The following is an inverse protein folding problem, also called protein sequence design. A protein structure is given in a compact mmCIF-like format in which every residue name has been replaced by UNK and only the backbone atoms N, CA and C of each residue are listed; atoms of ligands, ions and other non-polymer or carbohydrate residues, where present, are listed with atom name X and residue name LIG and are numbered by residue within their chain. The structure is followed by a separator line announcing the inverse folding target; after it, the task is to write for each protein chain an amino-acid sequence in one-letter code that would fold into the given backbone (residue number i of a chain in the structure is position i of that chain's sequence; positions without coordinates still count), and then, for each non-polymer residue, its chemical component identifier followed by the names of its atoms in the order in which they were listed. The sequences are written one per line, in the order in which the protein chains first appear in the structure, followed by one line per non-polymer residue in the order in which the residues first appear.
data_IF_493146372633
#
_entry.id   IF_493146372633
#
_cell.length_a   1.000
_cell.length_b   1.000
_cell.length_c   1.000
_cell.angle_alpha   90.00
_cell.angle_beta   90.00
_cell.angle_gamma   90.00
#
_symmetry.space_group_name_H-M   'P 1'
#
loop_
_entity.id
_entity.type
_entity.pdbx_description
1 polymer ?
#
# COMPACT_ATOMS: atom_id res chain seq x y z
N UNK A 1 0.63 -8.94 10.97
CA UNK A 1 0.46 -8.41 9.98
C UNK A 1 -1.13 -7.90 10.15
N UNK A 2 -1.11 -6.24 9.36
CA UNK A 2 -2.20 -5.92 9.26
C UNK A 2 -3.00 -6.84 7.71
N UNK A 3 -4.13 -7.45 8.19
CA UNK A 3 -4.72 -8.38 7.24
C UNK A 3 -5.94 -7.59 6.28
N UNK A 4 -5.57 -6.70 5.30
CA UNK A 4 -6.82 -6.14 4.74
C UNK A 4 -7.87 -7.42 4.33
N UNK A 5 -9.13 -7.42 4.61
CA UNK A 5 -10.21 -8.49 4.78
C UNK A 5 -10.93 -8.10 3.01
N UNK A 6 -12.02 -8.83 2.83
CA UNK A 6 -12.59 -8.88 1.55
C UNK A 6 -12.26 -8.49 0.63
N UNK A 7 -10.89 -9.08 0.19
CA UNK A 7 -9.93 -9.32 -1.16
C UNK A 7 -10.69 -9.34 -2.37
N UNK A 8 -10.98 -8.48 -3.23
CA UNK A 8 -11.79 -8.63 -4.49
C UNK A 8 -10.96 -7.79 -5.70
N UNK A 9 -10.74 -8.87 -6.38
CA UNK A 9 -9.74 -8.66 -7.79
C UNK A 9 -10.82 -7.13 -8.11
N UNK A 10 -10.16 -6.09 -8.87
CA UNK A 10 -10.32 -5.10 -9.33
C UNK A 10 -11.01 -5.15 -10.71
N UNK A 11 -12.11 -4.57 -11.43
CA UNK A 11 -12.45 -4.87 -12.82
C UNK A 11 -11.75 -4.00 -13.58
N UNK A 12 -11.79 -4.35 -15.02
CA UNK A 12 -11.06 -3.49 -16.15
C UNK A 12 -11.14 -1.89 -15.36
N UNK A 13 -13.05 -1.30 -15.72
CA UNK A 13 -12.89 0.34 -15.53
C UNK A 13 -12.24 0.42 -13.97
N UNK A 14 -12.70 -0.03 -13.28
CA UNK A 14 -12.00 0.24 -11.84
C UNK A 14 -10.37 0.45 -12.20
N UNK A 15 -9.63 -0.49 -12.49
CA UNK A 15 -8.22 -0.29 -12.86
C UNK A 15 -8.04 1.24 -13.82
N UNK A 16 -8.72 1.59 -14.84
CA UNK A 16 -8.30 2.31 -15.41
C UNK A 16 -8.55 3.52 -14.78
N UNK A 17 -10.07 3.77 -13.73
CA UNK A 17 -10.14 4.90 -12.92
C UNK A 17 -9.14 4.98 -11.96
N UNK A 18 -8.93 3.93 -11.58
CA UNK A 18 -7.53 3.70 -10.55
C UNK A 18 -6.13 4.74 -10.73
N UNK A 19 -5.50 3.94 -12.86
CA UNK A 19 -4.66 4.70 -13.43
C UNK A 19 -4.76 6.31 -13.36
N UNK A 20 -5.87 6.75 -13.80
CA UNK A 20 -6.43 7.57 -13.55
C UNK A 20 -5.82 8.72 -12.43
N UNK A 21 -5.86 8.43 -11.42
CA UNK A 21 -6.28 9.02 -10.18
C UNK A 21 -4.74 8.80 -10.23
N UNK A 22 -3.98 7.66 -10.32
CA UNK A 22 -2.91 7.78 -9.56
C UNK A 22 -1.29 8.45 -10.57
N UNK A 23 -1.66 8.75 -11.86
CA UNK A 23 -0.97 9.45 -12.98
C UNK A 23 -0.32 10.17 -12.30
N UNK A 24 -1.24 11.37 -12.17
CA UNK A 24 0.02 12.85 -11.28
C UNK A 24 0.67 12.74 -10.12
N UNK A 25 0.12 11.41 -9.32
CA UNK A 25 0.67 11.05 -8.02
C UNK A 25 1.58 10.08 -7.32
N UNK A 26 1.54 9.18 -8.11
CA UNK A 26 2.31 8.12 -8.17
C UNK A 26 2.30 7.23 -9.49
N UNK A 27 2.77 7.97 -10.33
CA UNK A 27 3.28 7.43 -11.71
C UNK A 27 3.95 5.96 -11.91
N UNK A 28 4.91 5.88 -10.72
CA UNK A 28 5.54 4.41 -10.25
C UNK A 28 4.89 3.04 -10.51
N UNK A 29 3.23 3.41 -9.64
CA UNK A 29 2.60 2.93 -9.77
C UNK A 29 1.65 2.31 -10.60
N UNK A 30 1.54 3.18 -11.49
CA UNK A 30 0.87 2.86 -12.80
C UNK A 30 1.66 2.24 -14.00
N UNK A 31 3.23 2.38 -13.38
CA UNK A 31 4.22 1.66 -14.41
C UNK A 31 4.18 0.42 -13.84
N UNK A 32 3.65 -0.35 -12.57
CA UNK A 32 3.85 -1.15 -11.88
C UNK A 32 2.56 -2.46 -12.04
N UNK A 33 1.39 -1.55 -12.45
CA UNK A 33 0.05 -2.17 -13.19
C UNK A 33 0.15 -2.32 -14.66
N UNK A 34 0.75 -1.23 -15.42
CA UNK A 34 0.77 -1.71 -16.92
C UNK A 34 1.63 -2.86 -17.15
N UNK A 35 2.67 -3.09 -15.98
CA UNK A 35 3.84 -3.97 -16.48
C UNK A 35 2.71 -5.82 -15.85
N UNK A 36 1.36 -5.36 -15.31
CA UNK A 36 0.89 -6.93 -14.87
C UNK A 36 0.71 -7.10 -13.03
N UNK A 37 0.96 -5.96 -12.35
CA UNK A 37 0.49 -6.23 -11.63
C UNK A 37 -0.90 -6.45 -11.26
N UNK A 38 -0.81 -7.54 -10.20
CA UNK A 38 -2.68 -7.86 -9.88
C UNK A 38 -3.21 -6.76 -8.84
N UNK A 39 -4.37 -6.00 -9.32
CA UNK A 39 -5.06 -4.82 -8.41
C UNK A 39 -6.21 -5.59 -7.55
N UNK A 40 -6.30 -5.29 -7.15
CA UNK A 40 -7.27 -5.83 -5.91
C UNK A 40 -8.05 -4.58 -5.02
N UNK A 41 -9.27 -4.61 -4.88
CA UNK A 41 -9.70 -3.81 -3.40
C UNK A 41 -9.84 -4.76 -2.17
N UNK A 42 -10.15 -3.52 -1.20
CA UNK A 42 -10.25 -4.37 -0.09
C UNK A 42 -10.65 -3.43 1.21
N UNK A 43 -11.18 -4.21 2.55
CA UNK A 43 -11.39 -3.42 3.26
C UNK A 43 -10.21 -3.19 4.50
N UNK A 44 -9.87 -2.18 5.66
CA UNK A 44 -9.13 -2.16 6.89
C UNK A 44 -10.95 -1.88 7.45
N UNK A 45 -10.85 -2.71 8.21
CA UNK A 45 -11.72 -2.92 9.52
C UNK A 45 -11.82 -2.75 10.60
N UNK A 46 -10.53 -2.76 11.20
CA UNK A 46 -10.18 -1.91 12.43
C UNK A 46 -8.93 -0.60 12.01
N UNK A 47 -9.30 0.02 13.80
CA UNK A 47 -8.38 1.26 13.79
C UNK A 47 -6.52 0.50 14.03
N UNK A 48 -7.33 -0.92 14.50
CA UNK A 48 -5.50 -1.50 15.22
C UNK A 48 -4.73 -1.87 13.63
N UNK A 49 -5.95 -2.66 12.43
CA UNK A 49 -5.04 -2.33 11.23
C UNK A 49 -4.17 -1.65 11.08
N UNK A 50 -5.11 -0.03 10.46
CA UNK A 50 -4.71 1.03 10.38
C UNK A 50 -3.60 1.43 10.74
N UNK A 51 -3.05 1.11 12.58
CA UNK A 51 -2.01 1.23 13.06
C UNK A 51 -0.68 0.59 12.76
N UNK A 52 -1.28 -0.61 12.65
CA UNK A 52 0.46 -1.67 12.48
C UNK A 52 0.56 -1.16 10.71
N UNK A 53 0.10 -0.64 10.18
CA UNK A 53 0.37 -0.29 8.75
C UNK A 53 1.74 0.38 8.37
N UNK A 54 2.43 -0.12 7.80
CA UNK A 54 4.18 0.78 7.84
C UNK A 54 3.30 1.53 6.02
N UNK A 55 3.87 2.54 6.57
CA UNK A 55 4.20 3.85 5.49
C UNK A 55 5.38 4.41 5.11
N UNK A 56 5.65 4.73 3.86
CA UNK A 56 6.76 5.76 3.39
C UNK A 56 6.08 6.95 3.77
N UNK A 57 7.07 7.65 4.03
CA UNK A 57 6.69 9.48 4.20
C UNK A 57 8.12 10.40 4.10
N UNK A 58 8.17 11.16 3.22
CA UNK A 58 9.00 11.11 2.21
C UNK A 58 10.33 12.99 3.56
N UNK A 59 8.87 13.26 3.82
CA UNK A 59 9.67 14.67 4.40
C UNK A 59 9.36 14.32 5.69
N UNK A 60 9.25 13.14 7.09
CA UNK A 60 9.63 13.67 8.14
C UNK A 60 11.46 13.12 8.30
N UNK A 61 11.61 13.80 7.86
CA UNK A 61 13.67 13.82 7.31
C UNK A 61 14.18 12.48 7.21
N UNK A 62 14.17 11.36 6.47
CA UNK A 62 14.74 10.18 5.53
C UNK A 62 15.34 10.29 7.50
N UNK A 63 16.85 10.96 7.29
CA UNK A 63 17.85 10.45 8.99
C UNK A 63 17.01 10.80 10.49
N UNK A 64 16.14 11.33 10.69
CA UNK A 64 15.49 11.16 11.88
C UNK A 64 14.35 9.81 11.78
N UNK A 65 13.62 9.87 11.27
CA UNK A 65 12.55 8.78 11.20
C UNK A 65 13.59 7.02 11.39
N UNK A 66 14.81 7.33 10.78
CA UNK A 66 15.84 6.13 10.32
C UNK A 66 15.92 5.60 12.11
N UNK A 67 16.88 7.15 12.27
CA UNK A 67 17.05 6.95 13.92
C UNK A 67 16.33 6.46 14.82
N UNK A 68 14.98 7.08 14.71
CA UNK A 68 14.02 7.25 16.16
C UNK A 68 13.64 5.68 15.83
N UNK A 69 13.13 5.37 14.56
CA UNK A 69 12.56 3.68 14.32
C UNK A 69 13.63 3.11 13.44
N UNK A 70 14.24 3.19 13.34
CA UNK A 70 15.06 2.01 12.61
C UNK A 70 15.29 2.22 11.21
N UNK A 71 14.15 2.72 10.50
CA UNK A 71 13.64 2.34 8.82
C UNK A 71 13.32 3.30 8.18
N UNK A 72 13.22 3.54 7.11
CA UNK A 72 12.52 3.98 5.90
C UNK A 72 11.10 4.66 6.41
N UNK A 73 10.54 3.36 6.72
CA UNK A 73 9.15 2.79 6.89
C UNK A 73 8.82 2.89 8.71
N UNK A 74 7.46 3.23 8.70
CA UNK A 74 7.36 3.63 9.98
C UNK A 74 5.46 3.20 9.96
N UNK A 75 5.54 3.31 11.01
CA UNK A 75 3.69 2.70 11.46
C UNK A 75 3.11 3.84 11.26
N UNK A 76 1.75 4.23 10.88
CA UNK A 76 0.52 4.74 10.87
C UNK A 76 0.67 5.55 12.63
N UNK A 77 0.24 4.41 13.52
CA UNK A 77 0.71 5.22 14.59
C UNK A 77 1.54 5.85 15.46
N UNK A 78 2.66 5.94 14.69
CA UNK A 78 3.90 6.95 14.83
C UNK A 78 4.44 8.60 14.47
N UNK A 79 2.61 8.01 13.17
CA UNK A 79 3.59 9.78 12.45
C UNK A 79 3.08 10.88 13.26
N UNK A 80 1.80 11.02 13.98
CA UNK A 80 1.47 12.45 14.64
C UNK A 80 2.29 12.09 16.12
N UNK A 81 3.09 11.41 16.60
CA UNK A 81 4.00 11.42 17.43
C UNK A 81 5.16 12.19 16.88
N UNK A 82 5.74 11.98 15.72
CA UNK A 82 7.04 12.50 14.97
C UNK A 82 6.44 14.15 14.81
N UNK A 83 5.43 14.08 14.03
CA UNK A 83 5.05 15.39 13.38
C UNK A 83 4.74 16.34 15.03
N UNK A 84 4.53 16.09 16.01
CA UNK A 84 4.35 16.75 16.69
C UNK A 84 6.19 17.18 17.96
N UNK A 85 6.80 16.55 17.75
CA UNK A 85 8.01 16.55 17.89
C UNK A 85 8.10 17.82 17.75
N UNK A 86 9.20 19.20 18.61
CA UNK A 86 9.59 20.44 18.57
C UNK A 86 10.51 20.26 17.88
N UNK A 87 11.70 19.46 17.24
CA UNK A 87 12.70 19.66 16.14
C UNK A 87 12.16 19.37 14.95
N UNK A 88 11.04 18.77 14.76
CA UNK A 88 10.20 18.83 13.61
C UNK A 88 9.48 19.92 12.95
N UNK A 89 9.96 20.37 11.84
CA UNK A 89 9.30 21.53 11.11
C UNK A 89 8.65 21.57 9.99
N UNK A 90 7.72 20.19 9.87
CA UNK A 90 7.12 20.30 8.77
C UNK A 90 5.58 19.78 9.32
N UNK A 91 5.75 21.40 9.78
CA UNK A 91 3.76 21.71 9.82
C UNK A 91 3.17 21.89 8.60
N UNK A 92 3.30 21.79 7.27
CA UNK A 92 2.48 21.54 6.32
C UNK A 92 1.82 20.43 6.26
N UNK A 93 3.07 19.45 6.52
CA UNK A 93 1.75 17.83 6.86
C UNK A 93 0.83 17.82 8.00
N UNK A 94 1.30 18.44 9.01
CA UNK A 94 0.58 18.22 9.94
C UNK A 94 -0.60 18.93 9.65
N UNK A 95 -0.62 20.24 9.39
CA UNK A 95 -2.06 20.76 8.86
C UNK A 95 -2.86 20.11 8.02
N UNK A 96 -2.47 19.61 6.84
CA UNK A 96 -2.81 18.74 6.06
C UNK A 96 -3.24 17.25 6.67
N UNK A 97 -2.89 17.03 7.60
CA UNK A 97 -3.67 15.72 8.33
C UNK A 97 -4.85 16.22 9.35
N UNK A 98 -4.74 17.68 9.87
CA UNK A 98 -5.76 18.51 10.41
C UNK A 98 -6.96 18.28 9.86
N UNK A 99 -6.63 18.95 8.49
CA UNK A 99 -7.87 19.10 7.30
C UNK A 99 -8.44 18.13 7.14
N UNK A 100 -7.80 16.91 6.64
CA UNK A 100 -8.42 15.61 6.40
C UNK A 100 -9.07 15.00 7.11
N UNK A 101 -9.13 14.72 8.86
CA UNK A 101 -9.74 14.82 9.57
C UNK A 101 -11.12 15.88 9.95
N UNK A 102 -11.11 16.61 9.76
CA UNK A 102 -12.21 17.33 9.74
C UNK A 102 -13.06 17.18 8.84
N UNK A 103 -12.70 16.63 8.00
CA UNK A 103 -13.61 16.31 6.26
C UNK A 103 -14.14 14.87 6.34
N UNK A 104 -13.43 14.24 6.91
CA UNK A 104 -13.94 12.81 7.04
C UNK A 104 -15.68 12.24 7.92
N UNK A 105 -15.92 12.99 8.59
CA UNK A 105 -17.38 13.17 9.35
C UNK A 105 -18.58 13.48 8.03
N UNK A 106 -17.81 14.72 7.44
CA UNK A 106 -18.88 14.98 6.20
C UNK A 106 -19.03 13.86 4.83
N UNK A 107 -18.00 12.90 4.74
CA UNK A 107 -17.97 12.55 3.73
C UNK A 107 -17.71 12.86 2.36
N UNK A 108 -17.27 13.94 2.64
CA UNK A 108 -17.16 14.89 1.12
C UNK A 108 -16.21 14.29 0.09
N UNK A 109 -15.44 13.44 0.21
CA UNK A 109 -13.87 12.67 -0.40
C UNK A 109 -14.14 11.92 -0.33
N UNK A 110 -13.67 10.95 -1.70
CA UNK A 110 -13.26 9.67 -1.50
C UNK A 110 -11.91 9.49 -1.09
N UNK A 111 -11.01 9.31 -0.04
CA UNK A 111 -10.01 9.14 0.29
C UNK A 111 -9.34 8.09 -0.36
N UNK A 112 -8.67 7.69 -1.07
CA UNK A 112 -8.22 6.60 -1.80
C UNK A 112 -7.11 6.24 -1.19
N UNK A 113 -6.67 4.97 -0.23
CA UNK A 113 -4.93 4.71 0.65
C UNK A 113 -4.95 3.32 -0.86
N UNK A 114 -4.36 3.30 -1.69
CA UNK A 114 -3.28 2.25 -2.30
C UNK A 114 -2.21 2.10 -1.61
N UNK A 115 -2.46 0.70 -1.49
CA UNK A 115 -0.83 -0.54 -1.12
C UNK A 115 -0.13 -0.73 -2.01
N UNK A 116 1.13 -1.18 -1.76
CA UNK A 116 1.37 -1.61 -2.47
C UNK A 116 2.53 -3.17 -1.62
N UNK A 117 2.05 -4.10 -2.50
CA UNK A 117 2.63 -5.49 -1.90
C UNK A 117 3.65 -5.73 -2.45
N UNK A 118 4.42 -5.88 -1.98
CA UNK A 118 5.54 -6.53 -2.24
C UNK A 118 6.43 -7.47 -1.09
N UNK A 119 7.20 -8.83 -1.75
CA UNK A 119 7.74 -9.81 -0.92
C UNK A 119 6.46 -10.11 0.39
N UNK A 120 5.29 -10.19 0.09
CA UNK A 120 4.74 -10.72 1.14
C UNK A 120 4.62 -9.52 2.53
N UNK A 121 4.69 -8.55 1.68
CA UNK A 121 4.71 -7.11 2.34
C UNK A 121 4.25 -6.20 1.98
N UNK A 122 3.43 -5.73 2.90
CA UNK A 122 1.91 -4.22 2.79
C UNK A 122 2.91 -3.26 2.88
N UNK A 123 2.65 -1.79 2.45
CA UNK A 123 2.76 -0.50 3.09
C UNK A 123 1.91 -0.05 1.93
N UNK A 124 1.50 1.14 2.73
CA UNK A 124 0.40 2.49 2.25
C UNK A 124 1.82 2.96 1.05
N UNK A 125 1.31 3.10 -0.17
CA UNK A 125 2.17 4.19 -1.32
C UNK A 125 1.17 5.62 -1.84
N UNK A 126 0.41 5.43 -1.80
CA UNK A 126 -0.88 6.87 -1.56
C UNK A 126 -1.49 7.32 -0.88
N UNK A 127 -1.91 8.18 -0.22
CA UNK A 127 -3.34 8.28 0.59
C UNK A 127 -2.46 8.52 1.97
N UNK A 128 -1.38 8.60 2.38
CA UNK A 128 -0.31 8.38 3.41
C UNK A 128 -1.03 9.38 4.52
N UNK A 129 -1.32 10.79 3.91
CA UNK A 129 -2.09 11.84 4.59
C UNK A 129 -3.37 11.04 5.25
N UNK A 130 -4.21 10.85 4.52
CA UNK A 130 -5.63 10.13 4.53
C UNK A 130 -5.62 8.99 5.49
N UNK A 131 -5.16 7.75 5.34
CA UNK A 131 -4.71 7.08 6.40
C UNK A 131 -4.42 7.17 8.01
N UNK A 132 -3.02 8.59 7.79
CA UNK A 132 -2.99 9.14 8.99
C UNK A 132 -4.40 9.79 9.65
N UNK A 133 -4.71 10.93 9.07
CA UNK A 133 -6.39 11.11 9.34
C UNK A 133 -7.12 10.13 9.88
N UNK A 134 -7.64 9.02 9.10
CA UNK A 134 -8.35 7.94 9.54
C UNK A 134 -7.97 7.83 10.78
N UNK A 135 -6.79 7.24 10.66
CA UNK A 135 -6.20 6.28 12.22
C UNK A 135 -6.32 7.82 13.60
N UNK A 136 -5.97 8.69 13.50
CA UNK A 136 -6.04 9.70 14.65
C UNK A 136 -7.83 10.21 14.41
N UNK A 137 -8.32 10.49 13.71
CA UNK A 137 -9.98 10.57 13.80
C UNK A 137 -10.67 9.42 14.32
N UNK A 138 -10.42 7.92 14.56
CA UNK A 138 -10.82 7.35 14.94
C UNK A 138 -10.76 6.99 16.51
N UNK A 139 -9.53 7.24 16.56
CA UNK A 139 -8.42 7.53 17.51
C UNK A 139 -9.32 8.28 18.63
N UNK A 140 -9.55 10.32 18.07
CA UNK A 140 -9.93 10.88 18.89
C UNK A 140 -11.49 10.19 19.49
N UNK A 141 -12.60 9.65 18.23
CA UNK A 141 -13.85 9.48 18.52
C UNK A 141 -13.71 7.98 19.71
N UNK A 142 -12.61 7.44 20.32
CA UNK A 142 -13.19 6.73 20.97
C UNK A 142 -13.33 4.73 20.28
N UNK A 143 -13.14 4.82 18.68
CA UNK A 143 -14.01 3.83 17.84
C UNK A 143 -12.57 3.16 17.60
N UNK A 144 -13.16 1.59 17.08
CA UNK A 144 -12.19 0.33 17.02
C UNK A 144 -12.41 0.35 15.56
N UNK A 145 -13.68 0.30 15.42
CA UNK A 145 -14.74 -0.63 14.32
C UNK A 145 -13.96 0.88 13.53
N UNK A 146 -13.26 0.64 11.63
CA UNK A 146 -13.52 1.65 11.07
C UNK A 146 -13.78 0.74 9.47
N UNK A 147 -14.48 1.38 8.80
CA UNK A 147 -14.67 0.92 7.07
C UNK A 147 -14.40 1.50 5.95
N UNK A 148 -12.98 1.21 5.88
CA UNK A 148 -11.93 2.14 4.55
C UNK A 148 -11.52 1.20 3.50
N UNK A 149 -12.26 1.53 2.42
CA UNK A 149 -12.16 0.74 1.13
C UNK A 149 -10.50 0.89 0.82
N UNK A 150 -9.97 0.54 0.29
CA UNK A 150 -8.80 0.25 0.02
C UNK A 150 -8.14 -0.62 -1.66
N UNK A 151 -7.38 0.01 -2.20
CA UNK A 151 -6.60 -0.47 -3.10
C UNK A 151 -5.76 -0.89 -2.70
N UNK A 152 -5.54 -2.08 -3.37
CA UNK A 152 -3.81 -2.82 -3.02
C UNK A 152 -3.36 -3.43 -4.51
N UNK A 153 -2.31 -2.74 -5.13
CA UNK A 153 -1.64 -3.15 -6.26
C UNK A 153 -0.19 -4.01 -5.96
N UNK A 154 -0.72 -5.64 -6.17
CA UNK A 154 0.73 -6.80 -5.88
C UNK A 154 1.23 -7.21 -6.97
N UNK A 155 2.75 -6.66 -6.37
CA UNK A 155 4.04 -7.08 -7.23
C UNK A 155 4.03 -8.84 -7.73
N UNK A 156 3.50 -8.78 -8.87
CA UNK A 156 3.55 -10.11 -9.54
C UNK A 156 4.65 -11.14 -9.89
N UNK A 157 5.94 -9.85 -9.80
CA UNK A 157 7.06 -10.36 -10.77
C UNK A 157 8.19 -11.70 -10.09
N UNK A 158 7.59 -11.83 -8.81
CA UNK A 158 8.25 -13.17 -8.70
C UNK A 158 8.02 -14.43 -9.16
N UNK A 159 6.77 -14.36 -9.35
CA UNK A 159 5.30 -15.53 -10.08
C UNK A 159 5.81 -15.46 -11.75
N UNK A 160 5.95 -14.34 -12.52
CA UNK A 160 6.45 -14.37 -13.21
C UNK A 160 7.95 -15.37 -13.88
N UNK A 161 9.31 -15.28 -12.48
CA UNK A 161 9.84 -15.73 -12.80
C UNK A 161 10.05 -16.99 -12.70
N UNK A 162 9.06 -17.37 -11.71
CA UNK A 162 9.01 -18.78 -11.23
C UNK A 162 8.31 -19.43 -12.17
N UNK A 163 7.57 -19.09 -13.03
CA UNK A 163 6.57 -20.00 -14.09
C UNK A 163 7.31 -19.98 -15.44
N UNK A 164 8.15 -18.73 -15.81
CA UNK A 164 9.41 -18.94 -16.65
C UNK A 164 10.26 -19.73 -16.53
N UNK A 165 10.80 -20.02 -15.26
CA UNK A 165 11.72 -21.05 -14.80
C UNK A 165 11.24 -22.48 -14.93
N UNK A 166 9.62 -22.76 -14.45
CA UNK A 166 8.75 -23.83 -14.65
C UNK A 166 8.78 -24.24 -16.09
N UNK A 167 8.46 -23.27 -16.80
CA UNK A 167 7.99 -23.75 -18.36
C UNK A 167 9.80 -24.54 -18.93
N UNK A 168 10.70 -23.36 -18.99
CA UNK A 168 11.96 -23.45 -19.32
C UNK A 168 12.50 -25.57 -19.09
N UNK A 169 12.05 -25.33 -17.50
CA UNK A 169 12.51 -26.93 -16.60
C UNK A 169 11.44 -27.46 -17.62
N UNK A 170 10.25 -27.43 -17.35
CA UNK A 170 9.12 -28.23 -18.29
C UNK A 170 9.39 -28.55 -19.67
N UNK A 171 10.05 -27.41 -20.50
CA UNK A 171 10.54 -27.85 -22.08
C UNK A 171 11.88 -28.57 -22.15
N UNK A 172 12.50 -28.15 -21.06
CA UNK A 172 13.86 -28.75 -21.03
C UNK A 172 14.33 -31.06 -20.95
N UNK A 173 13.17 -30.76 -19.90
CA UNK A 173 12.75 -32.07 -19.10
C UNK A 173 12.00 -32.82 -20.30
N UNK A 174 10.50 -32.06 -21.48
CA UNK A 174 10.27 -32.78 -22.37
C UNK A 174 11.19 -32.87 -23.98
N UNK A 175 11.84 -32.31 -23.82
CA UNK A 175 13.31 -32.34 -24.69
C UNK A 175 14.11 -33.56 -24.80
N UNK A 176 14.48 -33.67 -23.15
CA UNK A 176 15.53 -34.91 -22.58
C UNK A 176 14.83 -35.76 -22.90
N UNK A 177 13.53 -36.01 -22.80
CA UNK A 177 12.85 -37.46 -22.40
C UNK A 177 12.90 -38.19 -24.10
N UNK A 178 12.50 -36.93 -25.17
CA UNK A 178 12.76 -37.57 -26.45
C UNK A 178 13.83 -38.34 -27.01
N UNK A 179 14.65 -38.27 -26.25
CA UNK A 179 16.31 -38.98 -26.13
C UNK A 179 16.54 -40.25 -25.67
N UNK A 180 15.72 -41.06 -24.85
CA UNK A 180 15.62 -42.43 -24.18
C UNK A 180 15.08 -43.28 -24.94
N UNK A 181 14.13 -43.20 -26.46
CA UNK A 181 13.71 -44.27 -27.02
C UNK A 181 14.53 -44.26 -28.19
N UNK A 182 15.91 -44.86 -28.29
CA UNK A 182 15.70 -45.53 -29.04
C UNK A 182 17.17 -46.74 -28.93
N UNK A 183 16.63 -48.17 -29.13
CA UNK A 183 17.31 -49.17 -29.07
C UNK A 183 17.16 -49.93 -28.06
#
# INVERSE_FOLDING_TARGET
MAEITNRKDCSSEEINTLKQFLEPRAPQLVQFIEAGAVVSKGLITSREMLAKTNTEWYNLGGVRSRREYGSKFFRIDQVMTMLKNPQCNDVAHRDRIQELMQEIPTNNFKYTITFFEKNNELFIYDGNHSAVAFFEYFSKCGSDNVNIEVFIITDTTKLRIFLIRCYNFFWYTLKNKKFQLRW
#
